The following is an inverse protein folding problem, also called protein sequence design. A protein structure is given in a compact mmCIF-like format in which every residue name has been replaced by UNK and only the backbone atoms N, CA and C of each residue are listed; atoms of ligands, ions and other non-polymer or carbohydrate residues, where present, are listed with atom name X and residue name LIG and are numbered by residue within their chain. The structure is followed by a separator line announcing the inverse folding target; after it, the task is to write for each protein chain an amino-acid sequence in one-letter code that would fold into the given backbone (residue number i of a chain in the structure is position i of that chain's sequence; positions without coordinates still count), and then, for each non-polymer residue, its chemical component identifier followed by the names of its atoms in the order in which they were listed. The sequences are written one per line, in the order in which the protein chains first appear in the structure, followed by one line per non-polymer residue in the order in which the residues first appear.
data_IF_765087136207
#
_entry.id   IF_765087136207
#
_cell.length_a   1.000
_cell.length_b   1.000
_cell.length_c   1.000
_cell.angle_alpha   90.00
_cell.angle_beta   90.00
_cell.angle_gamma   90.00
#
_symmetry.space_group_name_H-M   'P 1'
#
loop_
_entity.id
_entity.type
_entity.pdbx_description
1 polymer ?
#
# COMPACT_ATOMS: atom_id res chain seq x y z
N UNK A 1 -4.90 18.15 -20.65
CA UNK A 1 -3.47 18.43 -20.04
C UNK A 1 -3.95 18.33 -18.70
N UNK A 2 -3.18 17.18 -18.38
CA UNK A 2 -3.46 17.22 -16.36
C UNK A 2 -2.43 17.42 -15.82
N UNK A 3 -2.77 19.05 -14.91
CA UNK A 3 -1.26 19.41 -14.27
C UNK A 3 -0.59 19.02 -13.59
N UNK A 4 1.20 18.79 -14.16
CA UNK A 4 1.95 17.80 -13.66
C UNK A 4 2.32 18.32 -11.99
N UNK A 5 1.34 18.99 -11.45
CA UNK A 5 1.68 19.39 -9.82
C UNK A 5 0.44 18.95 -8.79
N UNK A 6 -0.41 17.59 -9.64
CA UNK A 6 -1.60 17.94 -9.06
C UNK A 6 -0.84 16.30 -7.91
N UNK A 7 -1.02 16.15 -6.34
CA UNK A 7 -0.65 15.18 -5.88
C UNK A 7 -2.08 13.75 -6.18
N UNK A 8 -0.90 13.05 -6.11
CA UNK A 8 -1.40 11.87 -6.59
C UNK A 8 -2.40 11.01 -4.95
N UNK A 9 -2.18 11.50 -4.05
CA UNK A 9 -2.66 11.31 -2.36
C UNK A 9 -3.08 12.75 -2.18
N UNK A 10 -4.35 12.94 -2.19
CA UNK A 10 -4.56 14.26 -1.26
C UNK A 10 -5.43 14.10 -0.01
N UNK A 11 -5.12 14.44 1.25
CA UNK A 11 -6.04 14.09 2.48
C UNK A 11 -6.52 15.39 3.14
N UNK A 12 -7.77 15.85 3.57
CA UNK A 12 -8.32 17.03 4.01
C UNK A 12 -8.85 16.80 5.21
N UNK A 13 -8.40 17.39 6.15
CA UNK A 13 -9.29 17.35 7.62
C UNK A 13 -9.66 15.46 7.74
N UNK A 14 -9.23 14.45 7.55
CA UNK A 14 -9.31 12.99 7.48
C UNK A 14 -9.74 12.70 9.37
N UNK A 15 -10.76 12.55 9.44
CA UNK A 15 -11.26 12.07 11.09
C UNK A 15 -11.86 10.89 11.24
N UNK A 16 -11.84 10.26 11.76
CA UNK A 16 -12.07 8.94 11.99
C UNK A 16 -12.25 8.14 13.58
N UNK A 17 -14.05 8.23 13.89
CA UNK A 17 -14.24 7.87 15.57
C UNK A 17 -15.09 6.67 15.32
N UNK A 18 -14.57 5.47 16.02
CA UNK A 18 -15.57 4.62 16.39
C UNK A 18 -16.26 4.44 17.87
N UNK A 19 -17.20 3.70 17.56
CA UNK A 19 -17.81 3.45 18.91
C UNK A 19 -18.02 2.61 19.36
N UNK A 20 -16.97 2.68 20.70
CA UNK A 20 -17.16 1.08 21.88
C UNK A 20 -18.01 1.21 22.67
N UNK A 21 -19.28 0.42 22.12
CA UNK A 21 -20.42 0.66 23.20
C UNK A 21 -21.15 2.14 22.99
N UNK A 22 -20.98 2.62 24.21
CA UNK A 22 -21.37 4.19 24.39
C UNK A 22 -20.07 5.21 24.24
N UNK A 23 -18.92 4.49 24.05
CA UNK A 23 -18.04 5.18 24.37
C UNK A 23 -17.26 6.03 23.04
N UNK A 24 -17.24 7.08 22.37
CA UNK A 24 -16.23 7.19 21.45
C UNK A 24 -14.69 7.33 21.55
N UNK A 25 -14.17 6.58 20.73
CA UNK A 25 -12.55 6.56 20.07
C UNK A 25 -12.17 7.45 19.09
N UNK A 26 -11.65 7.92 19.18
CA UNK A 26 -10.84 9.27 18.00
C UNK A 26 -9.72 8.13 17.56
N UNK A 27 -9.65 7.56 16.34
CA UNK A 27 -8.82 7.02 16.10
C UNK A 27 -7.93 7.70 14.83
N UNK A 28 -8.44 8.98 14.62
CA UNK A 28 -8.14 10.31 13.45
C UNK A 28 -8.31 11.08 13.67
N UNK A 29 -7.77 12.32 13.81
CA UNK A 29 -7.93 13.87 14.51
C UNK A 29 -7.89 14.49 13.40
N UNK A 30 -8.39 15.36 12.29
CA UNK A 30 -7.98 16.05 11.31
C UNK A 30 -6.58 16.60 10.23
N UNK A 31 -6.43 14.64 10.35
CA UNK A 31 -5.40 14.61 9.48
C UNK A 31 -5.06 14.86 8.14
N UNK A 32 -4.41 15.74 7.83
CA UNK A 32 -4.42 16.44 6.76
C UNK A 32 -2.67 16.46 6.07
N UNK A 33 -2.75 15.97 4.84
CA UNK A 33 -1.03 15.79 3.66
C UNK A 33 -1.63 15.99 2.73
N UNK A 34 -0.65 15.93 1.67
CA UNK A 34 -0.57 15.22 0.04
C UNK A 34 0.71 14.14 -0.40
N UNK A 35 0.48 13.46 -1.14
CA UNK A 35 1.64 12.59 -1.89
C UNK A 35 1.71 13.33 -3.17
N UNK A 36 3.01 13.18 -3.71
CA UNK A 36 3.38 13.66 -5.12
C UNK A 36 3.26 12.27 -5.66
N UNK A 37 3.44 12.07 -6.91
CA UNK A 37 3.38 11.06 -7.58
C UNK A 37 4.97 10.23 -7.84
N UNK A 38 5.04 9.50 -7.87
CA UNK A 38 6.72 8.38 -8.24
C UNK A 38 7.28 8.67 -5.95
N UNK A 39 6.63 9.32 -5.33
CA UNK A 39 6.79 9.53 -3.83
C UNK A 39 7.39 8.22 -3.26
N UNK A 40 8.36 8.25 -2.32
CA UNK A 40 8.36 6.93 -1.41
C UNK A 40 8.31 7.60 -0.02
N UNK A 41 7.35 7.43 0.42
CA UNK A 41 7.41 7.81 2.10
C UNK A 41 6.86 6.73 3.13
N UNK A 42 7.43 6.81 4.11
CA UNK A 42 6.42 6.36 5.43
C UNK A 42 6.06 7.30 6.35
N UNK A 43 5.15 6.38 7.22
CA UNK A 43 4.07 6.50 7.88
C UNK A 43 4.27 5.82 9.46
N UNK A 44 5.23 6.41 10.16
CA UNK A 44 5.78 5.99 11.38
C UNK A 44 4.94 6.41 12.98
N UNK A 45 4.83 5.79 13.78
CA UNK A 45 4.51 6.30 15.71
C UNK A 45 4.35 5.01 15.97
N UNK A 46 4.14 5.00 17.32
CA UNK A 46 3.33 3.88 18.11
C UNK A 46 2.50 3.08 17.81
N UNK A 47 2.15 2.01 18.79
CA UNK A 47 0.86 1.29 18.69
C UNK A 47 -0.21 2.02 19.07
N UNK A 48 -1.37 1.91 18.12
CA UNK A 48 -2.69 3.05 18.87
C UNK A 48 -2.48 4.46 18.07
N UNK A 49 -1.30 5.00 17.10
CA UNK A 49 -1.56 6.06 17.09
C UNK A 49 -2.19 6.36 15.95
N UNK A 50 -3.14 4.95 15.17
CA UNK A 50 -3.82 5.60 13.93
C UNK A 50 -3.45 4.99 12.79
N UNK A 51 -2.28 4.97 12.74
CA UNK A 51 -1.79 4.61 11.35
C UNK A 51 -2.22 3.34 10.69
N UNK A 52 -2.84 2.35 11.30
CA UNK A 52 -3.76 1.50 10.57
C UNK A 52 -5.16 2.04 10.12
N UNK A 53 -5.62 2.39 10.86
CA UNK A 53 -6.66 3.35 10.62
C UNK A 53 -6.67 4.33 9.42
N UNK A 54 -5.83 4.87 9.43
CA UNK A 54 -5.55 5.66 8.52
C UNK A 54 -5.08 5.20 7.17
N UNK A 55 -4.68 3.99 6.95
CA UNK A 55 -4.38 3.15 5.81
C UNK A 55 -5.55 2.53 5.20
N UNK A 56 -6.34 1.94 6.51
CA UNK A 56 -7.45 1.74 5.75
C UNK A 56 -8.68 2.70 5.21
N UNK A 57 -8.51 3.72 5.46
CA UNK A 57 -9.58 4.92 4.90
C UNK A 57 -8.81 5.23 3.63
N UNK A 58 -7.58 5.60 3.41
CA UNK A 58 -6.84 5.35 2.12
C UNK A 58 -7.39 4.79 1.93
N UNK A 59 -7.37 3.33 1.71
CA UNK A 59 -7.17 2.19 0.89
C UNK A 59 -8.93 1.87 0.71
N UNK A 60 -9.85 2.34 1.08
CA UNK A 60 -11.33 2.12 1.10
C UNK A 60 -11.89 1.09 1.63
N UNK A 61 -10.89 0.56 2.41
CA UNK A 61 -11.51 -0.54 3.44
C UNK A 61 -12.61 -0.12 4.16
N UNK A 62 -12.79 0.95 4.89
CA UNK A 62 -13.41 1.78 5.59
C UNK A 62 -13.58 3.40 5.16
N UNK A 63 -14.57 3.69 6.17
CA UNK A 63 -15.13 4.89 5.73
C UNK A 63 -15.01 5.91 6.59
N UNK A 64 -14.56 7.14 6.93
CA UNK A 64 -14.12 8.83 7.69
C UNK A 64 -15.44 8.93 8.29
N UNK A 65 -15.18 9.46 9.69
CA UNK A 65 -16.64 9.75 10.05
C UNK A 65 -16.49 11.44 9.59
N UNK A 66 -15.60 12.03 9.07
CA UNK A 66 -15.45 13.33 8.08
C UNK A 66 -14.17 13.54 7.54
N UNK A 67 -14.18 14.44 6.33
CA UNK A 67 -13.05 14.89 5.88
C UNK A 67 -13.15 14.39 4.10
N UNK A 68 -11.80 14.44 3.47
CA UNK A 68 -12.04 13.89 2.23
C UNK A 68 -10.49 13.59 2.09
N UNK A 69 -10.58 12.37 0.77
CA UNK A 69 -9.47 11.83 0.63
C UNK A 69 -9.62 11.83 -1.05
N UNK A 70 -8.97 12.21 -1.80
CA UNK A 70 -8.10 12.34 -3.20
C UNK A 70 -7.25 11.41 -3.83
N UNK A 71 -7.31 10.06 -4.69
CA UNK A 71 -6.42 9.34 -5.36
C UNK A 71 -6.53 9.53 -6.98
N UNK A 72 -5.65 9.96 -7.43
CA UNK A 72 -5.56 10.14 -8.81
C UNK A 72 -6.36 11.01 -9.14
N UNK A 73 -6.83 12.40 -8.92
CA UNK A 73 -7.78 13.41 -8.85
C UNK A 73 -9.46 12.89 -8.52
N UNK A 74 -9.52 11.42 -7.89
CA UNK A 74 -10.57 11.17 -8.12
C UNK A 74 -11.21 10.99 -6.40
N UNK A 75 -12.46 11.95 -5.66
CA UNK A 75 -12.57 11.79 -4.44
C UNK A 75 -13.25 10.48 -4.21
N UNK A 76 -12.55 9.45 -3.59
CA UNK A 76 -12.73 8.38 -2.96
C UNK A 76 -13.76 8.31 -1.65
N UNK A 77 -13.93 9.56 -0.54
CA UNK A 77 -14.33 9.56 0.17
C UNK A 77 -16.09 9.48 -0.27
N UNK A 78 -16.58 9.82 -1.30
CA UNK A 78 -17.79 10.04 -1.56
C UNK A 78 -18.15 8.86 -2.85
N UNK A 79 -17.42 7.82 -3.07
CA UNK A 79 -17.42 6.39 -3.08
C UNK A 79 -18.06 5.75 -2.78
N UNK A 80 -19.65 5.77 -3.45
CA UNK A 80 -20.16 4.84 -2.58
C UNK A 80 -20.05 2.97 -2.79
N UNK A 81 -20.94 2.06 -2.21
CA UNK A 81 -20.51 0.90 -1.84
C UNK A 81 -20.62 -0.18 -3.43
N UNK A 82 -20.76 0.37 -4.42
CA UNK A 82 -20.95 0.00 -5.63
C UNK A 82 -19.27 0.11 -6.39
N UNK A 83 -18.92 1.46 -6.18
CA UNK A 83 -17.86 2.46 -6.92
C UNK A 83 -16.58 2.28 -5.41
N UNK A 84 -16.37 1.80 -4.80
CA UNK A 84 -15.06 1.72 -3.91
C UNK A 84 -14.62 0.65 -3.94
N UNK A 85 -15.15 -0.91 -4.15
CA UNK A 85 -14.62 -2.02 -4.93
C UNK A 85 -13.47 -1.52 -6.32
N UNK A 86 -14.10 -1.01 -6.64
CA UNK A 86 -13.69 -0.61 -8.47
C UNK A 86 -12.24 0.06 -8.47
N UNK A 87 -12.68 1.66 -7.65
CA UNK A 87 -11.54 2.29 -7.41
C UNK A 87 -10.07 1.57 -7.07
N UNK A 88 -10.38 0.90 -6.00
CA UNK A 88 -9.51 0.02 -5.01
C UNK A 88 -8.60 -0.76 -6.30
N UNK A 89 -9.55 -1.84 -6.38
CA UNK A 89 -8.99 -2.91 -7.93
C UNK A 89 -8.18 -2.08 -9.33
N UNK A 90 -8.09 -0.93 -9.40
CA UNK A 90 -8.03 -0.12 -10.48
C UNK A 90 -6.88 1.09 -9.76
N UNK A 91 -7.02 1.60 -8.63
CA UNK A 91 -5.98 2.38 -8.10
C UNK A 91 -5.14 2.08 -7.30
N UNK A 92 -5.55 1.27 -6.51
CA UNK A 92 -4.85 1.13 -5.18
C UNK A 92 -4.14 -0.36 -5.11
N UNK A 93 -2.75 -0.73 -5.17
CA UNK A 93 -2.03 -1.94 -4.60
C UNK A 93 -1.89 -2.24 -3.26
N UNK A 94 -2.01 -3.44 -2.92
CA UNK A 94 -2.10 -3.59 -0.85
C UNK A 94 -0.92 -4.29 -1.17
N UNK A 95 -0.36 -4.29 -0.41
CA UNK A 95 1.14 -5.08 0.66
C UNK A 95 0.52 -4.77 2.11
N UNK A 96 0.43 -6.14 2.76
CA UNK A 96 0.25 -6.55 3.96
C UNK A 96 0.94 -7.34 4.60
N UNK A 97 1.24 -7.46 6.24
CA UNK A 97 2.28 -8.05 6.87
C UNK A 97 2.09 -9.46 6.68
N UNK A 98 1.14 -9.95 6.73
CA UNK A 98 0.56 -11.52 6.40
C UNK A 98 0.58 -11.73 5.24
N UNK A 99 0.98 -11.40 4.19
CA UNK A 99 0.89 -11.74 2.74
C UNK A 99 -0.29 -11.50 2.35
N UNK A 100 -1.51 -12.62 3.22
CA UNK A 100 -2.57 -12.44 2.59
C UNK A 100 -3.00 -13.15 0.78
N UNK A 101 -2.08 -14.30 0.97
CA UNK A 101 -1.93 -14.96 -0.44
C UNK A 101 -3.32 -16.21 -0.40
N UNK A 102 -3.65 -16.57 -0.96
CA UNK A 102 -5.15 -17.29 -1.16
C UNK A 102 -3.76 -18.22 -1.41
N UNK A 103 -4.18 -19.60 -0.18
CA UNK A 103 -3.50 -20.81 0.11
C UNK A 103 -3.36 -21.12 -1.35
N UNK A 104 -4.64 -21.91 -1.38
CA UNK A 104 -4.69 -23.23 -2.75
C UNK A 104 -4.14 -22.32 -4.10
N UNK A 105 -3.85 -21.05 -4.16
CA UNK A 105 -3.52 -20.71 -5.62
C UNK A 105 -1.98 -20.93 -5.37
N UNK A 106 -1.36 -21.15 -6.83
CA UNK A 106 0.03 -20.79 -7.01
C UNK A 106 0.55 -19.25 -6.76
N UNK A 107 1.44 -18.91 -7.06
CA UNK A 107 2.33 -17.38 -6.94
C UNK A 107 1.84 -17.20 -8.23
N UNK A 108 1.87 -17.81 -9.52
CA UNK A 108 0.93 -16.94 -10.76
C UNK A 108 -0.35 -16.68 -10.68
N UNK A 109 -0.87 -17.31 -9.96
CA UNK A 109 -2.85 -17.46 -9.96
C UNK A 109 -2.86 -16.07 -8.66
N UNK A 110 -2.30 -16.13 -7.64
CA UNK A 110 -2.17 -15.35 -6.60
C UNK A 110 -1.97 -13.51 -7.65
N UNK A 111 -1.42 -13.42 -8.94
CA UNK A 111 -1.01 -12.14 -9.31
C UNK A 111 -2.11 -12.18 -10.28
N UNK A 112 -2.41 -13.30 -11.16
CA UNK A 112 -3.62 -13.09 -12.07
C UNK A 112 -4.84 -12.77 -11.45
N UNK A 113 -5.55 -13.55 -10.38
CA UNK A 113 -6.88 -12.89 -9.80
C UNK A 113 -7.03 -11.50 -9.24
N UNK A 114 -5.53 -10.70 -8.90
CA UNK A 114 -6.30 -9.35 -9.05
C UNK A 114 -6.46 -8.65 -10.49
N UNK A 115 -6.24 -9.18 -11.54
CA UNK A 115 -6.58 -8.84 -13.12
C UNK A 115 -7.85 -9.38 -13.59
N UNK A 116 -8.10 -10.33 -12.55
CA UNK A 116 -9.17 -11.28 -13.28
C UNK A 116 -10.51 -10.15 -12.58
N UNK A 117 -10.44 -9.87 -11.92
CA UNK A 117 -11.30 -8.98 -10.60
C UNK A 117 -11.49 -7.34 -12.01
N UNK A 118 -10.71 -7.60 -12.27
CA UNK A 118 -10.34 -6.59 -13.29
C UNK A 118 -10.46 -6.59 -14.53
N UNK A 119 -11.25 -7.47 -14.83
CA UNK A 119 -11.51 -7.91 -16.09
C UNK A 119 -10.60 -7.95 -17.11
N UNK A 120 -9.59 -7.88 -16.99
CA UNK A 120 -8.60 -8.17 -18.05
C UNK A 120 -8.37 -9.31 -18.72
N UNK A 121 -8.63 -9.31 -20.09
CA UNK A 121 -8.59 -10.43 -21.02
C UNK A 121 -7.73 -11.51 -20.20
N UNK A 122 -7.67 -12.95 -20.66
CA UNK A 122 -6.75 -13.78 -20.14
C UNK A 122 -5.01 -14.17 -20.34
N UNK A 123 -5.16 -13.46 -21.76
CA UNK A 123 -3.92 -13.93 -22.35
C UNK A 123 -2.80 -12.55 -21.88
N UNK A 124 -3.66 -11.25 -21.56
CA UNK A 124 -2.64 -10.32 -21.02
C UNK A 124 -2.41 -10.49 -19.72
N UNK A 125 -3.53 -11.11 -19.02
CA UNK A 125 -2.95 -11.12 -17.28
C UNK A 125 -2.18 -12.58 -17.41
N UNK A 126 -1.60 -13.21 -18.23
CA UNK A 126 -0.85 -14.19 -17.72
C UNK A 126 0.37 -14.04 -18.26
N UNK A 127 0.86 -13.39 -18.97
CA UNK A 127 1.74 -12.42 -19.76
C UNK A 127 2.53 -11.37 -18.70
N UNK A 128 1.02 -10.87 -18.18
CA UNK A 128 1.90 -9.34 -17.10
C UNK A 128 2.23 -10.06 -15.66
N UNK A 129 1.53 -11.31 -15.26
CA UNK A 129 1.67 -12.06 -13.99
C UNK A 129 3.06 -12.99 -14.23
N UNK A 130 3.64 -13.32 -15.34
CA UNK A 130 4.97 -13.61 -15.88
C UNK A 130 5.73 -12.57 -15.34
N UNK A 131 5.68 -11.61 -16.44
CA UNK A 131 6.46 -10.42 -16.21
C UNK A 131 6.97 -9.84 -14.82
N UNK A 132 5.67 -9.58 -14.13
CA UNK A 132 5.95 -9.17 -13.19
C UNK A 132 6.36 -10.32 -11.60
N UNK A 133 6.20 -11.71 -11.63
CA UNK A 133 7.13 -12.21 -11.02
C UNK A 133 8.52 -12.99 -11.67
N UNK A 134 8.41 -12.41 -12.87
CA UNK A 134 9.85 -12.61 -13.32
C UNK A 134 10.81 -11.52 -12.71
N UNK A 135 10.25 -9.92 -12.50
CA UNK A 135 11.10 -9.27 -12.17
C UNK A 135 11.13 -9.02 -10.41
N UNK A 136 10.05 -9.84 -9.46
CA UNK A 136 10.41 -10.02 -8.51
C UNK A 136 11.54 -11.25 -8.36
N UNK A 137 12.10 -11.77 -9.37
CA UNK A 137 13.16 -12.87 -9.00
C UNK A 137 12.55 -13.84 -8.76
N UNK A 138 11.03 -14.63 -9.27
CA UNK A 138 10.19 -15.78 -8.64
C UNK A 138 9.96 -16.38 -10.04
N UNK A 139 10.93 -16.51 -10.97
CA UNK A 139 10.44 -17.09 -12.23
C UNK A 139 10.06 -18.51 -12.17
N UNK A 140 11.63 -19.21 -11.53
CA UNK A 140 11.35 -20.67 -11.16
C UNK A 140 10.52 -21.02 -9.97
N UNK A 141 9.52 -19.94 -8.93
CA UNK A 141 8.89 -20.28 -8.07
C UNK A 141 7.07 -19.87 -8.48
N UNK A 142 7.05 -19.74 -9.74
CA UNK A 142 5.65 -19.23 -9.97
C UNK A 142 4.60 -20.27 -10.03
N UNK A 143 4.89 -21.80 -9.99
CA UNK A 143 3.95 -22.51 -10.33
C UNK A 143 3.63 -23.41 -8.59
N UNK A 144 4.46 -22.73 -7.22
CA UNK A 144 4.71 -22.35 -6.21
C UNK A 144 3.41 -22.02 -5.37
N UNK A 145 2.83 -22.71 -4.23
CA UNK A 145 1.85 -22.27 -3.70
C UNK A 145 2.50 -22.03 -2.60
N UNK A 146 1.63 -21.15 -1.52
CA UNK A 146 2.06 -20.14 -0.40
C UNK A 146 2.95 -21.21 0.51
N UNK A 147 2.65 -22.03 0.77
CA UNK A 147 2.92 -23.58 1.65
C UNK A 147 4.48 -23.73 1.61
N UNK A 148 4.92 -23.53 -0.06
CA UNK A 148 5.63 -24.08 -0.58
C UNK A 148 6.75 -22.89 -0.77
N UNK A 149 6.83 -21.76 -0.25
CA UNK A 149 7.42 -20.11 -0.51
C UNK A 149 7.95 -20.15 0.97
N UNK A 150 9.15 -19.37 0.84
CA UNK A 150 9.58 -18.77 2.11
C UNK A 150 9.07 -17.78 2.18
N UNK A 151 9.09 -16.88 3.81
CA UNK A 151 8.19 -15.61 4.20
C UNK A 151 8.57 -14.59 2.93
N UNK A 152 10.13 -14.30 2.70
CA UNK A 152 10.24 -13.28 1.71
C UNK A 152 9.88 -13.79 0.23
N UNK A 153 9.57 -15.09 -0.17
CA UNK A 153 8.93 -14.86 -1.74
C UNK A 153 7.29 -15.09 -1.54
N UNK A 154 6.62 -15.24 -0.42
CA UNK A 154 5.56 -14.80 -0.22
C UNK A 154 5.23 -13.67 -0.49
N UNK A 155 5.37 -12.45 -0.05
CA UNK A 155 5.85 -11.42 0.00
C UNK A 155 5.90 -11.01 -1.11
N UNK A 156 7.62 -11.19 -1.58
CA UNK A 156 7.34 -10.47 -3.08
C UNK A 156 6.26 -11.24 -4.23
N UNK A 157 5.58 -11.84 -4.13
CA UNK A 157 4.01 -12.30 -4.69
C UNK A 157 3.20 -11.15 -4.53
N UNK A 158 3.43 -10.69 -3.25
CA UNK A 158 2.13 -9.83 -2.24
C UNK A 158 2.85 -8.56 -3.28
N UNK A 159 3.61 -8.36 -3.69
CA UNK A 159 4.21 -7.09 -4.21
C UNK A 159 3.53 -7.02 -5.32
N UNK A 160 3.83 -8.17 -6.06
CA UNK A 160 3.78 -8.99 -7.57
C UNK A 160 2.01 -8.54 -7.86
N UNK A 161 1.77 -8.92 -6.89
CA UNK A 161 0.12 -8.74 -7.11
C UNK A 161 -0.49 -7.50 -6.89
N UNK A 162 -0.09 -7.01 -6.25
CA UNK A 162 -0.36 -5.58 -5.80
C UNK A 162 0.30 -4.26 -6.94
N UNK A 163 1.14 -4.87 -8.17
CA UNK A 163 1.42 -4.24 -8.84
C UNK A 163 -0.06 -4.73 -10.49
N UNK A 164 0.03 -5.76 -10.27
CA UNK A 164 -0.88 -5.94 -11.35
C UNK A 164 -1.89 -5.57 -12.13
N UNK A 165 -2.55 -4.45 -11.53
CA UNK A 165 -3.24 -3.70 -12.47
C UNK A 165 -3.21 -2.36 -12.68
N UNK A 166 -1.95 -1.71 -12.29
CA UNK A 166 -0.91 -0.59 -12.54
C UNK A 166 -1.31 0.80 -11.42
N UNK A 167 -1.45 0.47 -9.98
CA UNK A 167 -2.24 1.32 -9.63
C UNK A 167 -1.40 2.36 -9.05
N UNK A 168 -2.71 3.24 -9.13
CA UNK A 168 -1.38 4.85 -8.91
C UNK A 168 -0.76 5.30 -7.45
N UNK A 169 -0.88 4.19 -6.22
CA UNK A 169 -0.45 4.20 -5.39
C UNK A 169 -0.07 2.57 -4.83
N UNK A 170 0.70 2.51 -4.32
CA UNK A 170 0.43 0.90 -3.55
C UNK A 170 0.72 1.26 -1.96
N UNK A 171 -0.31 0.99 -0.85
CA UNK A 171 -0.23 1.08 0.44
C UNK A 171 0.40 -0.19 1.11
N UNK A 172 1.39 0.02 1.84
CA UNK A 172 1.74 -0.85 2.48
C UNK A 172 1.85 -1.50 4.22
N UNK A 173 1.21 -2.02 4.62
CA UNK A 173 1.05 -2.38 6.12
C UNK A 173 2.57 -3.13 6.53
N UNK A 174 3.22 -2.19 7.57
CA UNK A 174 4.29 -3.30 7.91
C UNK A 174 4.63 -4.77 6.94
N UNK A 175 5.44 -4.07 6.05
CA UNK A 175 5.68 -5.41 4.79
C UNK A 175 6.41 -5.91 4.97
N UNK A 176 7.19 -5.97 6.20
CA UNK A 176 8.37 -6.65 6.31
C UNK A 176 8.47 -6.98 8.06
N UNK A 177 7.19 -7.12 8.91
CA UNK A 177 7.62 -7.52 10.13
C UNK A 177 7.21 -9.42 10.62
N UNK A 178 7.01 -9.88 9.13
CA UNK A 178 7.19 -11.02 9.35
C UNK A 178 8.34 -11.96 8.70
N UNK A 179 9.64 -11.33 8.08
CA UNK A 179 10.41 -11.75 7.89
C UNK A 179 11.97 -11.21 8.43
N UNK A 180 13.01 -12.04 8.46
CA UNK A 180 13.86 -12.04 8.71
C UNK A 180 14.89 -10.15 8.74
N UNK A 181 16.23 -10.01 8.64
CA UNK A 181 16.59 -8.74 8.76
C UNK A 181 17.11 -8.75 7.24
N UNK A 182 17.50 -9.47 6.38
CA UNK A 182 18.40 -10.17 5.75
C UNK A 182 17.26 -9.73 4.36
N UNK A 183 16.39 -10.70 4.35
CA UNK A 183 15.07 -10.25 3.74
C UNK A 183 14.16 -9.19 3.76
N UNK A 184 14.36 -8.94 4.99
CA UNK A 184 13.58 -7.31 5.02
C UNK A 184 14.31 -6.32 3.77
N UNK A 185 15.63 -5.73 4.42
CA UNK A 185 16.64 -5.25 3.55
C UNK A 185 16.36 -5.79 1.79
N UNK A 186 15.70 -7.14 1.41
CA UNK A 186 15.71 -7.01 -0.25
C UNK A 186 14.51 -6.67 -0.36
N UNK A 187 13.31 -6.71 0.64
CA UNK A 187 11.83 -6.37 0.18
C UNK A 187 11.78 -4.61 -0.04
N UNK A 188 12.92 -3.98 1.20
CA UNK A 188 12.61 -2.76 1.02
C UNK A 188 13.30 -1.76 -0.06
N UNK A 189 14.64 -2.46 -0.26
CA UNK A 189 14.96 -2.15 -1.50
C UNK A 189 14.69 -1.98 -3.23
N UNK A 190 13.60 -3.54 -2.87
CA UNK A 190 12.70 -3.54 -3.68
C UNK A 190 11.56 -2.79 -4.00
N UNK A 191 11.11 -2.13 -3.29
CA UNK A 191 10.26 -1.08 -2.73
C UNK A 191 10.71 0.25 -3.49
N UNK A 192 11.87 0.52 -2.37
CA UNK A 192 12.64 1.65 -3.34
C UNK A 192 12.97 1.39 -4.85
N UNK A 193 13.38 0.35 -5.18
CA UNK A 193 13.44 0.55 -6.99
C UNK A 193 12.39 0.88 -7.77
N UNK A 194 11.54 0.13 -7.36
CA UNK A 194 9.93 0.36 -7.95
C UNK A 194 9.39 2.16 -7.64
N UNK A 195 10.11 2.45 -6.50
CA UNK A 195 9.31 4.05 -6.45
C UNK A 195 10.48 4.96 -7.33
N UNK A 196 11.92 4.45 -7.46
CA UNK A 196 12.88 4.75 -8.53
C UNK A 196 12.30 4.90 -10.09
N UNK A 197 11.59 4.12 -10.14
CA UNK A 197 10.68 3.42 -11.87
C UNK A 197 9.14 4.67 -11.82
N UNK A 198 9.35 4.87 -10.80
CA UNK A 198 8.00 6.19 -10.89
C UNK A 198 6.66 5.44 -9.77
N UNK A 199 6.50 4.39 -9.43
CA UNK A 199 5.43 3.71 -8.55
C UNK A 199 5.74 4.67 -7.31
N UNK A 200 4.16 5.52 -6.69
CA UNK A 200 4.52 5.97 -5.79
C UNK A 200 4.16 4.58 -4.65
N UNK A 201 4.63 5.02 -3.50
CA UNK A 201 4.76 3.36 -2.62
C UNK A 201 4.42 4.72 -0.61
N UNK A 202 3.37 4.62 -0.12
CA UNK A 202 3.23 4.69 1.10
C UNK A 202 3.68 3.40 2.11
N UNK A 203 4.34 3.34 3.05
CA UNK A 203 4.34 1.82 3.99
C UNK A 203 4.24 2.71 5.60
N UNK A 204 3.01 2.16 5.82
CA UNK A 204 3.08 1.97 7.57
C UNK A 204 3.95 1.45 8.02
N UNK A 205 4.94 1.86 9.53
CA UNK A 205 5.74 1.00 9.97
C UNK A 205 6.61 1.13 11.40
N UNK A 206 6.25 0.67 12.10
CA UNK A 206 7.48 0.94 13.38
C UNK A 206 8.42 0.95 13.29
N UNK A 207 9.28 0.37 12.51
CA UNK A 207 10.65 -0.11 11.95
C UNK A 207 11.26 1.03 11.29
N UNK A 208 12.47 1.91 12.48
CA UNK A 208 12.79 2.87 11.86
C UNK A 208 14.01 2.36 11.12
N UNK A 209 14.67 1.29 10.86
CA UNK A 209 15.33 0.79 9.53
C UNK A 209 14.81 0.85 8.40
N UNK A 210 13.51 0.37 8.11
CA UNK A 210 12.88 0.80 7.05
C UNK A 210 12.54 2.16 6.57
N UNK A 211 12.04 2.98 8.22
CA UNK A 211 11.29 4.47 7.29
C UNK A 211 12.95 5.35 6.88
N UNK A 212 13.82 4.91 7.57
CA UNK A 212 15.46 5.80 7.08
C UNK A 212 15.52 5.50 5.93
N UNK A 213 15.09 4.35 5.16
CA UNK A 213 15.40 3.90 3.71
C UNK A 213 14.56 5.06 3.00
N UNK A 214 13.25 5.75 3.25
CA UNK A 214 12.15 6.44 2.08
C UNK A 214 12.76 7.50 2.37
N UNK A 215 12.28 8.38 1.72
CA UNK A 215 12.62 10.18 0.91
C UNK A 215 11.67 10.73 2.10
N UNK A 216 10.81 10.65 2.47
CA UNK A 216 10.02 10.65 3.45
C UNK A 216 9.01 10.23 4.94
N UNK A 217 9.25 10.61 5.94
CA UNK A 217 8.78 10.23 7.04
C UNK A 217 7.67 11.17 7.71
N UNK A 218 6.64 10.59 8.12
CA UNK A 218 5.63 11.69 8.75
C UNK A 218 5.05 10.51 10.24
N UNK A 219 5.56 11.35 10.75
CA UNK A 219 5.34 10.90 12.09
C UNK A 219 3.49 11.03 13.16
N UNK A 220 3.21 10.17 13.31
CA UNK A 220 1.69 9.77 13.58
C UNK A 220 1.61 9.73 15.08
N UNK A 221 1.26 10.06 15.79
CA UNK A 221 0.81 9.98 17.31
C UNK A 221 -0.80 10.73 17.85
N UNK A 222 -1.47 10.14 18.71
CA UNK A 222 -2.98 9.74 19.13
C UNK A 222 -3.74 10.65 17.77
N UNK A 223 -3.56 9.87 16.38
CA UNK A 223 -4.69 9.90 15.80
C UNK A 223 -4.24 11.36 14.94
N UNK A 224 -3.32 12.23 15.38
CA UNK A 224 -2.96 13.43 14.60
C UNK A 224 -1.26 13.24 14.04
N UNK A 225 -1.21 14.09 12.91
CA UNK A 225 0.53 14.32 12.41
C UNK A 225 0.95 15.11 13.56
N UNK A 226 2.28 14.21 13.73
CA UNK A 226 3.20 15.17 14.85
C UNK A 226 4.56 15.33 14.04
N UNK A 227 4.62 15.24 13.06
CA UNK A 227 5.61 15.62 12.12
C UNK A 227 5.90 15.06 10.75
N UNK A 228 6.13 15.87 9.65
CA UNK A 228 6.09 15.25 8.54
C UNK A 228 7.62 16.07 7.68
N UNK A 229 8.52 15.60 7.73
CA UNK A 229 10.01 15.71 7.15
C UNK A 229 10.65 14.87 6.42
N UNK A 230 10.68 15.96 5.20
CA UNK A 230 12.10 14.98 4.35
C UNK A 230 13.40 14.26 5.03
N UNK A 231 13.70 13.09 4.14
CA UNK A 231 14.61 12.70 4.88
C UNK A 231 15.72 13.12 4.03
N UNK A 232 16.75 13.93 4.26
CA UNK A 232 18.02 14.27 3.48
C UNK A 232 18.93 12.91 3.25
N UNK A 233 19.40 12.60 1.92
CA UNK A 233 20.74 11.70 1.79
C UNK A 233 20.32 10.44 1.28
N UNK A 234 18.95 10.12 0.55
CA UNK A 234 19.32 9.09 0.37
C UNK A 234 19.78 9.20 -1.65
N UNK A 235 21.19 9.77 -2.16
CA UNK A 235 21.50 9.14 -3.26
C UNK A 235 21.66 8.24 -3.52
#
# INVERSE_FOLDING_TARGET
MRDMDEPILRVRNLSKTYMQGKIPVHALSDVSFDVQKGEFLSIVGPSGSGKSTFLSMIGLLDKPTSGSVFIDGIEVTKASDREAPVIRREKIGFVFQHFNLIPTLSALENVDIAMRFARVPKSRRKERAVELLTQMGLRDRMNHKPSELSGGEQQRVAIARAMANHPAIILADEPTGEVDTKTRNMIVALLKELAEKGQTILIVTHDTAVSAQTKRVITMRDGMIESDMQVEGST
#
